data_IF_504545236396
#
_entry.id   IF_504545236396
#
_cell.length_a   1.000
_cell.length_b   1.000
_cell.length_c   1.000
_cell.angle_alpha   90.00
_cell.angle_beta   90.00
_cell.angle_gamma   90.00
#
_symmetry.space_group_name_H-M   'P 1'
#
loop_
_entity.id
_entity.type
_entity.pdbx_description
1 polymer ?
#
# COMPACT_ATOMS: atom_id res chain seq x y z
N UNK A 1 18.69 -36.74 18.25
CA UNK A 1 19.67 -35.75 18.05
C UNK A 1 18.92 -34.69 17.18
N UNK A 2 18.00 -33.81 17.25
CA UNK A 2 17.40 -33.73 16.24
C UNK A 2 17.97 -32.23 15.58
N UNK A 3 18.32 -32.55 14.19
CA UNK A 3 18.74 -31.45 13.20
C UNK A 3 18.61 -29.77 13.33
N UNK A 4 19.66 -29.29 13.91
CA UNK A 4 18.94 -27.83 14.28
C UNK A 4 19.09 -27.37 12.83
N UNK A 5 18.04 -26.90 11.95
CA UNK A 5 17.69 -26.55 10.71
C UNK A 5 18.32 -24.97 10.40
N UNK A 6 18.94 -25.00 9.77
CA UNK A 6 19.80 -23.77 9.64
C UNK A 6 18.47 -23.02 9.19
N UNK A 7 18.11 -21.70 9.44
CA UNK A 7 17.64 -20.63 9.40
C UNK A 7 18.23 -19.48 8.38
N UNK A 8 17.51 -19.10 7.33
CA UNK A 8 19.27 -18.23 6.67
C UNK A 8 18.62 -17.10 7.50
N UNK A 9 20.00 -15.78 7.46
CA UNK A 9 19.63 -14.80 8.01
C UNK A 9 18.94 -13.56 7.22
N UNK A 10 18.26 -12.57 7.65
CA UNK A 10 17.53 -11.59 6.79
C UNK A 10 18.02 -11.19 5.61
N UNK A 11 19.47 -10.97 5.05
CA UNK A 11 20.14 -10.21 4.87
C UNK A 11 20.22 -12.04 3.71
N UNK A 12 20.89 -12.82 3.59
CA UNK A 12 20.52 -13.84 2.86
C UNK A 12 19.23 -14.33 2.23
N UNK A 13 18.11 -14.13 3.07
CA UNK A 13 16.76 -13.95 2.69
C UNK A 13 16.82 -12.63 1.60
N UNK A 14 17.06 -11.90 1.41
CA UNK A 14 16.53 -10.20 0.97
C UNK A 14 18.04 -11.05 -0.52
N UNK A 15 18.88 -11.05 -0.61
CA UNK A 15 19.48 -11.34 -1.59
C UNK A 15 19.02 -12.43 -2.55
N UNK A 16 18.74 -13.35 -1.50
CA UNK A 16 17.83 -15.04 -2.56
C UNK A 16 16.93 -14.49 -3.36
N UNK A 17 16.33 -13.39 -3.01
CA UNK A 17 14.66 -13.32 -3.31
C UNK A 17 15.12 -12.00 -4.85
N UNK A 18 16.05 -10.98 -3.98
CA UNK A 18 16.60 -9.98 -5.07
C UNK A 18 17.16 -10.69 -6.75
N UNK A 19 18.54 -11.75 -6.03
CA UNK A 19 18.94 -12.29 -7.45
C UNK A 19 17.72 -13.26 -7.96
N UNK A 20 16.79 -13.67 -7.61
CA UNK A 20 15.90 -14.49 -7.99
C UNK A 20 14.78 -13.79 -8.91
N UNK A 21 13.83 -12.45 -8.42
CA UNK A 21 13.84 -11.04 -9.31
C UNK A 21 14.56 -10.81 -10.34
N UNK A 22 15.51 -10.53 -9.93
CA UNK A 22 16.56 -10.15 -11.39
C UNK A 22 16.50 -11.63 -12.54
N UNK A 23 16.72 -12.58 -12.11
CA UNK A 23 17.05 -14.07 -13.08
C UNK A 23 15.69 -13.93 -13.87
N UNK A 24 14.19 -13.97 -12.92
CA UNK A 24 12.99 -13.65 -13.80
C UNK A 24 12.67 -13.14 -15.16
N UNK A 25 13.67 -11.95 -14.94
CA UNK A 25 13.57 -10.94 -15.84
C UNK A 25 12.98 -10.99 -16.82
N UNK A 26 12.09 -11.84 -17.64
CA UNK A 26 11.50 -11.50 -19.03
C UNK A 26 10.58 -10.39 -18.47
N UNK A 27 10.79 -9.13 -18.88
CA UNK A 27 10.34 -7.85 -18.89
C UNK A 27 8.82 -7.93 -18.04
N UNK A 28 8.88 -7.78 -16.87
CA UNK A 28 7.51 -8.00 -16.84
C UNK A 28 7.51 -6.13 -16.36
N UNK A 29 6.45 -5.32 -17.35
CA UNK A 29 6.52 -3.49 -17.21
C UNK A 29 6.22 -3.43 -15.47
N UNK A 30 6.53 -4.08 -14.75
CA UNK A 30 5.84 -3.54 -13.82
C UNK A 30 6.97 -2.87 -13.08
N UNK A 31 6.36 -1.42 -12.95
CA UNK A 31 6.88 -0.56 -12.09
C UNK A 31 7.80 -0.69 -10.53
N UNK A 32 9.10 -0.21 -10.24
CA UNK A 32 9.33 -0.06 -9.35
C UNK A 32 8.42 0.42 -7.97
N UNK A 33 7.77 -0.74 -7.19
CA UNK A 33 7.14 -0.31 -5.45
C UNK A 33 7.96 0.78 -5.19
N UNK A 34 7.75 2.61 -4.87
CA UNK A 34 8.11 2.74 -4.36
C UNK A 34 7.01 3.50 -3.12
N UNK A 35 7.57 3.98 -1.97
CA UNK A 35 6.44 4.10 -1.04
C UNK A 35 5.43 5.46 -1.19
N UNK A 36 5.64 6.67 -2.61
CA UNK A 36 5.07 7.02 -2.94
C UNK A 36 3.78 6.56 -3.93
N UNK A 37 4.04 5.33 -4.81
CA UNK A 37 3.33 4.28 -5.59
C UNK A 37 2.73 3.48 -4.90
N UNK A 38 3.06 2.91 -3.16
CA UNK A 38 2.09 2.29 -2.46
C UNK A 38 1.09 2.94 -1.96
N UNK A 39 1.41 4.05 -1.78
CA UNK A 39 0.00 5.25 -0.50
C UNK A 39 -0.81 5.06 -2.31
N UNK A 40 -0.33 5.88 -3.03
CA UNK A 40 -1.29 6.28 -4.24
C UNK A 40 -2.01 4.74 -4.37
N UNK A 41 -1.70 3.84 -4.45
CA UNK A 41 -2.16 2.73 -5.03
C UNK A 41 -3.51 2.43 -3.76
N UNK A 42 -3.34 2.52 -2.42
CA UNK A 42 -4.01 2.54 -1.79
C UNK A 42 -5.29 3.57 -1.67
N UNK A 43 -4.83 4.75 -1.71
CA UNK A 43 -5.63 6.17 -2.06
C UNK A 43 -6.41 5.91 -3.23
N UNK A 44 -6.29 5.33 -4.27
CA UNK A 44 -6.99 4.79 -5.36
C UNK A 44 -7.73 3.85 -4.84
N UNK A 45 -7.23 2.87 -4.45
CA UNK A 45 -8.48 1.52 -4.12
C UNK A 45 -9.63 1.97 -3.29
N UNK A 46 -9.62 3.20 -1.65
CA UNK A 46 -10.25 4.10 -0.99
C UNK A 46 -11.16 4.74 -1.93
N UNK A 47 -10.94 5.72 -2.92
CA UNK A 47 -11.44 6.37 -4.00
C UNK A 47 -12.59 5.14 -4.65
N UNK A 48 -11.79 4.20 -5.46
CA UNK A 48 -12.90 2.93 -6.01
C UNK A 48 -14.37 2.61 -5.06
N UNK A 49 -13.28 2.38 -3.50
CA UNK A 49 -14.27 2.06 -2.71
C UNK A 49 -15.79 2.55 -2.57
N UNK A 50 -15.23 4.32 -2.02
CA UNK A 50 -16.00 5.29 -2.26
C UNK A 50 -17.30 5.56 -3.61
N UNK A 51 -16.81 5.14 -4.58
CA UNK A 51 -17.67 5.17 -6.28
C UNK A 51 -17.41 6.60 -6.73
N UNK A 52 -15.86 7.28 -6.15
CA UNK A 52 -15.54 8.09 -6.80
C UNK A 52 -14.97 7.85 -8.37
N UNK A 53 -14.25 6.47 -8.22
CA UNK A 53 -14.00 5.97 -9.76
C UNK A 53 -14.37 4.78 -9.90
N UNK A 54 -14.10 4.36 -10.84
CA UNK A 54 -14.34 2.97 -11.11
C UNK A 54 -13.50 1.80 -10.66
N UNK A 55 -13.88 0.79 -10.08
CA UNK A 55 -13.34 -0.37 -9.43
C UNK A 55 -12.45 -0.86 -10.87
N UNK A 56 -11.07 -0.65 -10.50
CA UNK A 56 -10.26 -0.96 -11.76
C UNK A 56 -10.65 -2.97 -11.97
N UNK A 57 -10.69 -3.49 -11.12
CA UNK A 57 -11.35 -5.30 -11.90
C UNK A 57 -12.52 -5.23 -12.31
N UNK A 58 -13.59 -5.33 -11.95
CA UNK A 58 -14.70 -5.07 -12.26
C UNK A 58 -15.52 -3.61 -13.34
N UNK A 59 -14.69 -2.53 -13.09
CA UNK A 59 -14.87 -1.74 -14.00
C UNK A 59 -16.57 -0.87 -13.54
N UNK A 60 -17.21 -1.14 -12.60
CA UNK A 60 -18.08 -0.82 -11.82
C UNK A 60 -18.37 0.20 -10.96
N UNK A 61 -18.92 0.88 -10.92
CA UNK A 61 -18.76 2.17 -9.56
C UNK A 61 -19.68 1.47 -8.49
N UNK A 62 -19.23 1.13 -7.65
CA UNK A 62 -20.04 1.22 -6.17
C UNK A 62 -19.38 1.38 -4.70
N UNK A 63 -20.09 1.26 -4.32
CA UNK A 63 -19.72 1.81 -2.67
C UNK A 63 -19.80 1.28 -1.41
N UNK A 64 -18.53 0.95 -1.24
CA UNK A 64 -18.30 -0.21 0.02
C UNK A 64 -17.92 0.59 0.98
N UNK A 65 -18.60 1.42 2.24
CA UNK A 65 -18.33 1.90 2.89
C UNK A 65 -17.25 1.35 4.61
N UNK A 66 -17.95 0.11 4.35
CA UNK A 66 -17.16 -1.03 5.46
C UNK A 66 -15.24 -1.42 4.76
N UNK A 67 -15.14 -1.53 3.82
CA UNK A 67 -13.69 -1.47 3.05
C UNK A 67 -13.07 -0.13 3.16
N UNK A 68 -13.81 0.86 2.53
CA UNK A 68 -12.85 2.27 2.22
C UNK A 68 -12.79 2.30 3.90
N UNK A 69 -13.69 2.47 4.84
CA UNK A 69 -13.38 2.41 6.47
C UNK A 69 -12.09 1.75 7.08
N UNK A 70 -11.58 0.60 6.12
CA UNK A 70 -11.04 -0.41 6.56
C UNK A 70 -9.60 -0.14 5.93
N UNK A 71 -9.51 0.40 4.67
CA UNK A 71 -8.28 0.69 4.11
C UNK A 71 -7.54 2.28 4.86
N UNK A 72 -8.28 3.26 5.14
CA UNK A 72 -8.35 4.26 5.67
C UNK A 72 -7.56 4.31 7.00
N UNK A 73 -7.86 2.94 7.99
CA UNK A 73 -7.47 3.05 8.82
C UNK A 73 -6.54 2.17 9.14
N UNK A 74 -6.15 1.47 7.70
CA UNK A 74 -4.67 0.88 7.38
C UNK A 74 -3.39 1.99 7.16
N UNK A 75 -4.06 3.11 6.26
CA UNK A 75 -3.30 4.24 6.09
C UNK A 75 -2.51 4.72 7.62
N UNK A 76 -4.08 5.03 8.45
CA UNK A 76 -3.71 5.72 10.17
C UNK A 76 -2.53 4.71 10.40
N UNK A 77 -2.77 3.67 10.79
CA UNK A 77 -1.75 2.88 11.25
C UNK A 77 -0.29 2.54 10.78
N UNK A 78 -0.17 3.06 9.15
CA UNK A 78 0.97 3.20 8.39
C UNK A 78 1.88 4.49 9.07
N UNK A 79 0.98 5.49 8.93
CA UNK A 79 1.36 6.61 9.44
C UNK A 79 2.26 6.97 11.11
N UNK A 80 1.61 6.50 12.20
CA UNK A 80 1.95 5.89 13.06
C UNK A 80 3.64 5.16 13.48
N UNK A 81 3.26 3.85 12.36
CA UNK A 81 4.36 3.01 12.09
C UNK A 81 5.56 3.76 11.26
N UNK A 82 5.62 4.34 10.03
CA UNK A 82 6.70 5.11 9.65
C UNK A 82 6.86 6.14 10.12
N UNK A 83 6.57 7.39 10.75
CA UNK A 83 6.79 8.35 12.06
C UNK A 83 8.60 8.17 11.58
N UNK A 84 8.78 8.88 11.91
CA UNK A 84 10.55 9.32 11.81
C UNK A 84 11.20 8.57 10.73
N UNK A 85 10.82 7.67 9.48
CA UNK A 85 11.49 6.88 8.86
C UNK A 85 11.43 7.45 7.07
N UNK A 86 10.34 8.31 6.88
CA UNK A 86 9.78 8.65 6.04
C UNK A 86 11.10 10.24 5.65
N UNK A 87 10.91 11.14 4.56
CA UNK A 87 11.15 12.14 4.07
C UNK A 87 10.58 13.13 4.34
N UNK A 88 10.34 14.68 4.54
CA UNK A 88 9.94 15.23 4.98
C UNK A 88 8.58 15.72 4.06
N UNK A 89 9.29 15.35 2.64
CA UNK A 89 7.97 15.06 1.43
C UNK A 89 7.07 14.25 1.77
N UNK A 90 7.42 13.19 2.01
CA UNK A 90 6.83 11.53 1.56
C UNK A 90 5.93 11.96 2.90
N UNK A 91 6.44 12.54 4.14
CA UNK A 91 5.18 12.39 5.46
C UNK A 91 4.72 13.53 5.00
N UNK A 92 4.44 14.75 4.65
CA UNK A 92 3.68 15.78 4.23
C UNK A 92 2.70 14.98 3.32
N UNK A 93 3.02 14.78 2.19
CA UNK A 93 1.85 14.08 1.52
C UNK A 93 1.24 12.90 2.04
N UNK A 94 1.53 12.18 2.60
CA UNK A 94 0.85 11.31 3.54
C UNK A 94 -0.15 11.77 4.13
N UNK A 95 0.28 12.53 4.99
CA UNK A 95 -1.22 13.15 5.67
C UNK A 95 -2.34 13.84 4.60
N UNK A 96 -1.71 14.52 3.78
CA UNK A 96 -2.62 15.58 3.24
C UNK A 96 -3.52 14.25 1.92
N UNK A 97 -2.99 13.52 1.60
CA UNK A 97 -3.87 12.32 1.32
C UNK A 97 -4.73 11.30 2.49
N UNK A 98 -4.08 11.24 3.61
CA UNK A 98 -4.92 10.75 4.65
C UNK A 98 -6.13 11.65 5.23
N UNK A 99 -5.58 12.99 5.32
CA UNK A 99 -6.87 13.86 5.63
C UNK A 99 -7.88 14.17 4.40
N UNK A 100 -7.64 13.55 2.77
CA UNK A 100 -8.70 13.91 1.89
C UNK A 100 -9.25 12.86 2.26
N UNK A 101 -8.85 11.88 2.25
CA UNK A 101 -9.85 10.21 2.60
C UNK A 101 -10.45 9.82 3.69
N UNK A 102 -9.77 10.47 4.48
CA UNK A 102 -11.49 10.57 5.99
C UNK A 102 -12.15 11.52 5.50
N UNK A 103 -11.92 13.03 4.73
CA UNK A 103 -12.79 13.99 4.82
C UNK A 103 -13.99 13.34 3.28
N UNK A 104 -13.84 12.89 2.35
CA UNK A 104 -14.34 12.34 1.37
C UNK A 104 -15.70 10.88 1.87
N UNK A 105 -14.62 9.93 3.19
CA UNK A 105 -15.46 9.16 4.07
C UNK A 105 -16.27 9.36 4.64
N UNK A 106 -16.08 10.88 5.37
CA UNK A 106 -17.29 11.81 6.03
C UNK A 106 -18.11 12.01 5.10
N UNK A 107 -17.90 12.34 4.05
CA UNK A 107 -19.11 13.04 3.27
C UNK A 107 -19.85 11.82 2.53
N UNK A 108 -19.26 10.80 2.22
CA UNK A 108 -20.29 9.79 1.72
C UNK A 108 -20.99 8.71 2.99
N UNK A 109 -20.70 8.96 4.17
CA UNK A 109 -21.18 8.59 5.15
C UNK A 109 -22.34 8.99 5.47
N UNK A 110 -22.84 9.82 5.00
CA UNK A 110 -23.68 10.97 5.77
C UNK A 110 -24.98 10.89 4.36
#
# INVERSE_FOLDING_TARGET
MTDETTNPSRHEAKEAYDSQASKDGQETMMPQVDWTTFIMSLSSSVLAQLGEVPDPESGQKGINLDMARHTINILGMLEEKTAGNLTPEEERQFKDILFELRMKYVQKSQ
#
